data_IF_890000841563
#
_entry.id   IF_890000841563
#
_cell.length_a   1.000
_cell.length_b   1.000
_cell.length_c   1.000
_cell.angle_alpha   90.00
_cell.angle_beta   90.00
_cell.angle_gamma   90.00
#
_symmetry.space_group_name_H-M   'P 1'
#
loop_
_entity.id
_entity.type
_entity.pdbx_description
1 polymer ?
#
# COMPACT_ATOMS: atom_id res chain seq x y z
N UNK A 1 -8.36 -5.84 1.25
CA UNK A 1 -7.81 -7.31 1.07
C UNK A 1 -6.45 -6.79 -0.24
N UNK A 2 -5.50 -7.64 -0.01
CA UNK A 2 -4.93 -7.56 -1.58
C UNK A 2 -4.07 -9.14 -1.58
N UNK A 3 -3.78 -9.36 -2.98
CA UNK A 3 -3.30 -10.61 -3.41
C UNK A 3 -1.77 -10.24 -4.09
N UNK A 4 -1.15 -11.07 -3.37
CA UNK A 4 0.50 -11.12 -4.07
C UNK A 4 0.79 -12.21 -4.66
N UNK A 5 1.41 -12.82 -6.30
CA UNK A 5 1.29 -13.55 -6.98
C UNK A 5 2.85 -13.37 -6.92
N UNK A 6 3.76 -14.24 -6.25
CA UNK A 6 5.29 -14.76 -5.97
C UNK A 6 5.39 -15.38 -6.99
N UNK A 7 6.25 -15.00 -7.98
CA UNK A 7 6.91 -16.04 -8.84
C UNK A 7 7.70 -16.76 -8.89
N UNK A 8 7.52 -18.33 -8.68
CA UNK A 8 8.62 -19.44 -8.07
C UNK A 8 9.43 -20.02 -8.88
N UNK A 9 9.08 -19.33 -10.24
CA UNK A 9 10.77 -19.61 -11.14
C UNK A 9 12.19 -19.78 -10.94
N UNK A 10 12.77 -19.91 -11.57
CA UNK A 10 14.19 -20.78 -11.35
C UNK A 10 15.32 -19.10 -11.12
N UNK A 11 14.70 -18.30 -10.86
CA UNK A 11 15.19 -17.01 -10.26
C UNK A 11 15.20 -17.07 -8.98
N UNK A 12 16.76 -16.22 -8.45
CA UNK A 12 17.25 -17.06 -7.13
C UNK A 12 16.74 -15.86 -6.65
N UNK A 13 15.91 -14.48 -6.83
CA UNK A 13 15.03 -14.06 -6.18
C UNK A 13 13.33 -14.11 -6.94
N UNK A 14 12.35 -13.95 -5.56
CA UNK A 14 11.22 -14.18 -6.37
C UNK A 14 10.72 -13.18 -6.58
N UNK A 15 10.07 -12.89 -8.13
CA UNK A 15 9.07 -11.78 -8.05
C UNK A 15 7.75 -11.40 -7.80
N UNK A 16 7.58 -10.51 -7.39
CA UNK A 16 6.25 -10.57 -6.48
C UNK A 16 4.74 -9.36 -7.54
N UNK A 17 4.24 -9.75 -7.90
CA UNK A 17 2.81 -8.54 -8.54
C UNK A 17 1.90 -8.56 -7.12
N UNK A 18 1.75 -7.77 -7.10
CA UNK A 18 0.61 -7.30 -5.83
C UNK A 18 -0.71 -6.92 -6.46
N UNK A 19 -2.03 -7.46 -5.99
CA UNK A 19 -3.27 -6.55 -6.79
C UNK A 19 -3.76 -6.23 -5.37
N UNK A 20 -4.79 -5.15 -5.59
CA UNK A 20 -5.80 -4.58 -4.47
C UNK A 20 -6.94 -4.83 -4.24
N UNK A 21 -7.81 -4.86 -3.66
CA UNK A 21 -9.25 -4.81 -3.83
C UNK A 21 -9.82 -3.73 -4.91
N UNK A 22 -10.16 -4.25 -5.82
CA UNK A 22 -11.36 -3.49 -7.05
C UNK A 22 -10.16 -3.31 -8.19
N UNK A 23 -9.13 -4.39 -8.40
CA UNK A 23 -7.97 -4.53 -9.21
C UNK A 23 -8.35 -5.78 -9.96
N UNK A 24 -7.93 -5.90 -10.94
CA UNK A 24 -7.93 -6.69 -12.25
C UNK A 24 -6.84 -6.57 -12.70
N UNK A 25 -6.09 -7.72 -12.90
CA UNK A 25 -4.75 -8.18 -13.91
C UNK A 25 -4.78 -8.93 -14.41
N UNK A 26 -3.78 -8.85 -15.65
CA UNK A 26 -3.94 -10.01 -16.78
C UNK A 26 -2.57 -10.65 -16.67
N UNK A 27 -2.21 -12.10 -17.06
CA UNK A 27 -1.18 -12.29 -16.77
C UNK A 27 -0.63 -12.99 -18.15
N UNK A 28 0.79 -12.61 -18.75
CA UNK A 28 0.66 -13.44 -20.14
C UNK A 28 2.16 -12.50 -20.23
N UNK A 29 2.39 -13.02 -21.67
CA UNK A 29 3.37 -13.24 -22.63
C UNK A 29 3.99 -11.60 -23.28
N UNK A 30 2.46 -11.07 -23.39
CA UNK A 30 2.77 -10.04 -24.65
C UNK A 30 3.10 -8.65 -23.35
N UNK A 31 3.85 -7.69 -23.87
CA UNK A 31 4.53 -6.36 -23.20
C UNK A 31 3.17 -5.44 -22.87
N UNK A 32 2.07 -5.87 -23.64
CA UNK A 32 0.72 -4.98 -23.00
C UNK A 32 -0.06 -5.50 -21.69
N UNK A 33 0.27 -6.81 -21.43
CA UNK A 33 -0.41 -6.94 -20.13
C UNK A 33 0.13 -6.82 -18.57
N UNK A 34 -0.58 -6.33 -17.30
CA UNK A 34 -0.03 -5.57 -16.61
C UNK A 34 0.78 -6.62 -15.60
N UNK A 35 0.97 -8.15 -15.75
CA UNK A 35 2.38 -8.82 -15.46
C UNK A 35 2.99 -9.71 -16.73
N UNK A 36 3.74 -9.15 -17.62
CA UNK A 36 4.43 -9.67 -18.51
C UNK A 36 5.72 -10.19 -18.21
N UNK A 37 5.42 -11.62 -19.32
CA UNK A 37 6.47 -12.84 -19.32
C UNK A 37 7.09 -13.40 -20.16
N UNK A 38 7.78 -12.23 -21.43
CA UNK A 38 8.21 -12.27 -22.37
C UNK A 38 9.35 -13.36 -22.60
N UNK A 39 9.90 -13.93 -21.84
CA UNK A 39 10.93 -14.70 -21.96
C UNK A 39 10.10 -16.11 -21.76
N UNK A 40 8.99 -16.31 -21.16
CA UNK A 40 8.66 -17.79 -20.93
C UNK A 40 7.50 -17.97 -22.28
N UNK A 41 8.25 -18.99 -23.43
CA UNK A 41 7.63 -19.35 -24.45
C UNK A 41 6.53 -20.32 -24.80
N UNK A 42 5.87 -20.47 -23.34
CA UNK A 42 4.60 -21.56 -23.28
C UNK A 42 3.85 -20.86 -22.09
N UNK A 43 3.96 -19.51 -22.56
CA UNK A 43 2.53 -19.04 -22.01
C UNK A 43 1.94 -17.84 -22.92
N UNK A 44 0.69 -18.19 -22.85
CA UNK A 44 0.23 -17.46 -24.23
C UNK A 44 0.40 -15.57 -24.13
N UNK A 45 -0.16 -14.96 -24.92
CA UNK A 45 0.24 -13.33 -24.92
C UNK A 45 -0.65 -12.75 -24.04
N UNK A 46 -1.91 -13.44 -23.80
CA UNK A 46 -2.63 -13.32 -22.66
C UNK A 46 -3.07 -14.57 -21.91
N UNK A 47 -2.94 -14.68 -20.90
CA UNK A 47 -2.69 -16.03 -20.33
C UNK A 47 -4.15 -16.53 -19.24
N UNK A 48 -4.15 -15.70 -18.56
CA UNK A 48 -5.12 -15.80 -17.28
C UNK A 48 -5.11 -14.63 -16.67
N UNK A 49 -6.35 -13.79 -15.86
CA UNK A 49 -7.03 -12.67 -15.54
C UNK A 49 -7.37 -12.89 -13.89
N UNK A 50 -6.40 -12.45 -12.77
CA UNK A 50 -6.82 -12.52 -11.37
C UNK A 50 -7.89 -11.03 -11.28
N UNK A 51 -9.16 -11.24 -11.16
CA UNK A 51 -9.91 -10.02 -10.69
C UNK A 51 -9.88 -10.24 -8.86
N UNK A 52 -9.55 -9.33 -8.33
CA UNK A 52 -9.82 -9.08 -6.84
C UNK A 52 -10.56 -8.01 -6.71
N UNK A 53 -11.81 -8.92 -5.70
CA UNK A 53 -12.71 -7.52 -5.12
C UNK A 53 -12.37 -7.96 -3.55
N UNK A 54 -13.52 -6.38 -2.94
CA UNK A 54 -13.34 -6.49 -1.86
C UNK A 54 -12.83 -7.85 -0.70
N UNK A 55 -13.41 -8.75 -1.07
CA UNK A 55 -14.14 -10.19 0.10
C UNK A 55 -13.56 -11.67 -0.67
N UNK A 56 -12.97 -11.43 -1.88
CA UNK A 56 -12.66 -12.84 -2.95
C UNK A 56 -11.60 -12.20 -4.13
N UNK A 57 -11.09 -12.78 -4.40
CA UNK A 57 -9.88 -12.72 -5.65
C UNK A 57 -10.09 -14.73 -6.01
N UNK A 58 -10.54 -13.84 -7.58
CA UNK A 58 -10.94 -14.93 -8.59
C UNK A 58 -10.05 -14.90 -9.65
N UNK A 59 -9.39 -16.51 -10.07
CA UNK A 59 -8.51 -16.57 -11.53
C UNK A 59 -9.36 -17.12 -12.43
N UNK A 60 -8.83 -16.41 -13.59
CA UNK A 60 -9.47 -16.98 -15.37
C UNK A 60 -8.80 -17.42 -15.92
N UNK A 61 -8.88 -18.74 -16.35
CA UNK A 61 -8.03 -19.00 -17.92
C UNK A 61 -8.87 -18.10 -19.28
N UNK A 62 -7.17 -17.67 -19.53
CA UNK A 62 -7.96 -16.59 -20.83
C UNK A 62 -7.59 -17.47 -22.06
N UNK A 63 -6.32 -17.51 -22.08
CA UNK A 63 -5.74 -18.64 -23.36
C UNK A 63 -4.59 -19.53 -22.65
N UNK A 64 -4.74 -20.58 -23.00
CA UNK A 64 -4.04 -21.90 -22.65
C UNK A 64 -4.57 -22.39 -21.03
N UNK A 65 -3.65 -23.28 -20.94
CA UNK A 65 -4.06 -24.46 -19.76
C UNK A 65 -3.75 -23.94 -18.42
N UNK A 66 -4.33 -23.19 -17.51
CA UNK A 66 -4.38 -23.26 -16.12
C UNK A 66 -3.89 -23.75 -15.11
N UNK A 67 -3.86 -24.19 -14.30
CA UNK A 67 -3.96 -25.20 -13.09
C UNK A 67 -3.79 -24.62 -11.97
N UNK A 68 -4.32 -25.19 -11.03
CA UNK A 68 -4.71 -24.73 -9.64
C UNK A 68 -4.42 -25.76 -8.74
N UNK A 69 -3.37 -25.89 -7.77
CA UNK A 69 -3.19 -26.86 -7.37
C UNK A 69 -2.95 -28.16 -7.97
N UNK A 70 -2.14 -28.36 -8.86
CA UNK A 70 -1.95 -29.44 -10.25
C UNK A 70 -3.54 -29.75 -10.79
N UNK A 71 -4.72 -29.31 -10.59
CA UNK A 71 -5.66 -29.48 -11.30
C UNK A 71 -5.87 -28.12 -11.89
N UNK A 72 -6.37 -28.62 -13.59
CA UNK A 72 -6.62 -27.88 -14.65
C UNK A 72 -8.30 -26.85 -14.41
N UNK A 73 -7.98 -25.88 -14.57
CA UNK A 73 -9.16 -24.85 -14.47
C UNK A 73 -9.80 -23.93 -15.19
N UNK A 74 -10.84 -23.62 -15.62
CA UNK A 74 -11.44 -22.33 -16.22
C UNK A 74 -11.47 -21.30 -15.73
N UNK A 75 -12.14 -21.41 -14.34
CA UNK A 75 -12.05 -19.64 -13.04
C UNK A 75 -12.42 -20.87 -11.94
N UNK A 76 -11.61 -20.24 -10.62
CA UNK A 76 -11.51 -20.70 -9.57
C UNK A 76 -11.57 -19.27 -8.46
N UNK A 77 -12.44 -19.57 -7.17
CA UNK A 77 -11.66 -18.65 -6.37
C UNK A 77 -9.98 -19.07 -5.94
N UNK A 78 -9.44 -18.21 -5.55
CA UNK A 78 -8.06 -18.07 -5.28
C UNK A 78 -8.18 -18.15 -3.64
N UNK A 79 -7.38 -19.17 -3.21
CA UNK A 79 -7.06 -19.21 -1.36
C UNK A 79 -5.23 -18.93 -1.13
N UNK A 80 -5.45 -18.51 0.29
CA UNK A 80 -3.72 -18.07 0.69
C UNK A 80 -3.26 -19.53 0.42
N UNK A 81 -2.31 -19.21 -0.23
CA UNK A 81 -1.36 -20.94 -0.74
C UNK A 81 -1.28 -21.53 -1.88
N UNK A 82 -2.55 -21.12 -2.78
CA UNK A 82 -2.54 -21.12 -3.92
C UNK A 82 -1.62 -21.78 -4.76
N UNK A 83 -1.34 -22.75 -5.53
CA UNK A 83 0.00 -22.74 -6.40
C UNK A 83 -0.97 -22.77 -8.03
N UNK A 84 -0.74 -21.47 -8.64
CA UNK A 84 -1.10 -21.72 -10.32
C UNK A 84 -0.12 -21.77 -10.74
N UNK A 85 -0.20 -22.74 -11.89
CA UNK A 85 0.55 -23.25 -12.94
C UNK A 85 -0.04 -23.08 -14.24
N UNK A 86 1.25 -21.71 -15.07
CA UNK A 86 1.17 -21.22 -16.36
C UNK A 86 2.28 -21.73 -17.45
N UNK A 87 2.00 -22.51 -18.26
CA UNK A 87 2.93 -23.35 -18.77
C UNK A 87 4.04 -23.68 -18.41
N UNK A 88 5.60 -23.24 -18.07
CA UNK A 88 6.47 -23.37 -16.93
C UNK A 88 6.42 -22.67 -16.07
N UNK A 89 5.76 -21.72 -15.70
CA UNK A 89 5.68 -20.99 -14.60
C UNK A 89 5.15 -21.03 -13.38
N UNK A 90 5.07 -21.11 -12.57
CA UNK A 90 4.70 -21.23 -10.89
C UNK A 90 4.43 -20.16 -10.17
N UNK A 91 2.98 -19.79 -9.79
CA UNK A 91 3.01 -18.63 -9.03
C UNK A 91 2.39 -18.97 -7.38
N UNK A 92 2.88 -18.89 -6.39
CA UNK A 92 2.00 -18.88 -5.14
C UNK A 92 1.59 -17.62 -4.90
N UNK A 93 0.32 -17.68 -4.75
CA UNK A 93 -0.66 -16.99 -4.14
C UNK A 93 -0.77 -16.74 -2.73
N UNK A 94 -0.24 -15.44 -2.32
CA UNK A 94 -0.81 -15.09 -0.75
C UNK A 94 -1.44 -13.94 -0.33
N UNK A 95 -2.91 -14.70 0.20
CA UNK A 95 -3.94 -13.32 0.33
C UNK A 95 -3.66 -13.10 1.68
N UNK A 96 -3.87 -11.70 1.51
CA UNK A 96 -3.57 -10.78 2.77
C UNK A 96 -4.87 -9.83 3.31
N UNK A 97 -5.48 -9.73 3.98
CA UNK A 97 -6.80 -9.00 4.92
C UNK A 97 -8.24 -10.05 4.61
N UNK A 98 -7.15 -10.96 3.96
CA UNK A 98 -9.28 -12.10 4.55
C UNK A 98 -9.37 -12.82 6.18
N UNK A 99 -9.79 -11.69 6.87
CA UNK A 99 -10.33 -12.20 7.90
C UNK A 99 -11.60 -13.82 7.72
N UNK A 100 -11.15 -15.23 7.17
CA UNK A 100 -11.95 -16.51 7.23
C UNK A 100 -12.14 -16.54 8.12
N UNK A 101 -13.19 -16.82 8.75
CA UNK A 101 -14.04 -17.44 9.57
C UNK A 101 -12.93 -19.06 9.27
N UNK A 102 -12.22 -19.59 10.37
CA UNK A 102 -11.48 -20.71 10.34
C UNK A 102 -12.49 -21.81 10.47
N UNK A 103 -12.96 -22.80 9.58
CA UNK A 103 -13.18 -24.20 9.62
C UNK A 103 -12.31 -25.46 10.25
N UNK A 104 -12.60 -25.90 11.04
CA UNK A 104 -11.95 -26.67 12.15
C UNK A 104 -10.88 -27.68 11.04
N UNK A 105 -9.41 -28.07 10.79
CA UNK A 105 -9.26 -29.26 10.72
C UNK A 105 -8.35 -29.03 9.65
N UNK A 106 -6.98 -28.40 9.35
CA UNK A 106 -5.86 -29.31 9.12
C UNK A 106 -4.57 -28.60 9.32
N UNK A 107 -3.19 -29.19 9.81
CA UNK A 107 -2.39 -28.71 10.58
C UNK A 107 -1.19 -28.95 9.39
N UNK A 108 -1.04 -28.06 9.06
CA UNK A 108 0.48 -27.66 7.82
C UNK A 108 1.65 -27.67 8.48
N UNK A 109 2.52 -28.29 8.31
CA UNK A 109 3.99 -27.75 9.20
C UNK A 109 4.22 -26.60 8.50
N UNK A 110 4.91 -25.47 9.72
CA UNK A 110 5.00 -23.61 9.08
C UNK A 110 6.48 -24.10 8.80
N UNK A 111 7.38 -24.00 7.59
CA UNK A 111 8.47 -23.45 7.19
C UNK A 111 8.47 -22.27 7.31
N UNK A 112 9.28 -21.40 7.86
CA UNK A 112 9.30 -20.24 8.63
C UNK A 112 8.63 -19.17 7.83
N UNK A 113 7.56 -19.03 7.87
CA UNK A 113 7.27 -17.58 7.68
C UNK A 113 7.07 -16.51 8.30
N UNK A 114 8.13 -15.35 7.74
CA UNK A 114 8.31 -14.34 8.67
C UNK A 114 7.27 -13.55 9.49
N UNK A 115 6.84 -13.52 10.34
CA UNK A 115 6.12 -13.21 11.02
C UNK A 115 4.83 -11.73 10.09
N UNK A 116 3.46 -12.18 10.19
CA UNK A 116 2.90 -11.29 9.59
C UNK A 116 2.93 -9.61 9.88
N UNK A 117 3.83 -9.24 11.28
CA UNK A 117 4.12 -8.42 11.08
C UNK A 117 5.53 -7.55 10.51
N UNK A 118 6.25 -8.52 10.35
CA UNK A 118 7.71 -8.46 9.79
C UNK A 118 7.57 -8.22 8.00
N UNK A 119 6.65 -8.88 7.77
CA UNK A 119 5.70 -7.89 6.27
C UNK A 119 4.92 -6.74 6.03
N UNK A 120 4.57 -6.67 7.06
CA UNK A 120 3.70 -5.33 6.91
C UNK A 120 4.61 -3.84 7.43
N UNK A 121 5.56 -4.21 8.49
CA UNK A 121 6.81 -3.52 8.34
C UNK A 121 7.75 -3.34 6.95
N UNK A 122 8.05 -4.82 6.41
CA UNK A 122 8.91 -4.18 5.10
C UNK A 122 7.86 -3.67 4.44
N UNK A 123 6.80 -4.10 3.69
CA UNK A 123 5.53 -2.91 2.94
C UNK A 123 5.38 -1.34 3.57
N UNK A 124 5.64 -1.22 4.53
CA UNK A 124 5.51 0.08 4.92
C UNK A 124 7.11 0.77 4.72
N UNK A 125 8.51 0.28 4.55
CA UNK A 125 9.66 0.67 4.19
C UNK A 125 9.33 1.02 2.62
N UNK A 126 8.99 0.01 2.49
CA UNK A 126 9.01 -0.13 0.04
C UNK A 126 7.58 1.24 0.07
N UNK A 127 6.99 1.85 0.59
CA UNK A 127 5.71 2.63 1.24
C UNK A 127 5.75 3.82 1.11
N UNK A 128 7.41 3.98 2.39
CA UNK A 128 7.82 5.12 2.52
C UNK A 128 9.27 6.07 1.80
N UNK A 129 9.42 4.88 0.75
CA UNK A 129 10.58 5.71 0.00
C UNK A 129 11.55 5.96 0.31
N UNK A 130 12.31 5.62 1.29
CA UNK A 130 13.37 5.58 2.36
C UNK A 130 14.73 6.39 1.55
N UNK A 131 15.49 7.20 2.31
CA UNK A 131 16.89 7.61 1.56
C UNK A 131 17.89 6.12 2.43
N UNK A 132 18.76 6.36 0.92
CA UNK A 132 19.85 5.24 1.73
C UNK A 132 20.45 5.51 3.19
N UNK A 133 20.73 6.91 3.22
CA UNK A 133 20.96 7.29 4.61
C UNK A 133 19.75 6.88 5.53
N UNK A 134 18.70 7.18 5.35
CA UNK A 134 17.55 6.89 6.24
C UNK A 134 17.45 5.37 6.68
N UNK A 135 17.82 4.47 5.67
CA UNK A 135 17.56 2.98 5.60
C UNK A 135 18.85 2.56 6.27
N UNK A 136 19.66 3.04 6.60
CA UNK A 136 20.88 2.99 8.25
C UNK A 136 20.20 2.93 9.22
N UNK A 137 18.65 3.83 10.11
CA UNK A 137 18.47 4.02 10.88
C UNK A 137 17.34 2.95 11.30
N UNK A 138 16.62 2.22 10.32
CA UNK A 138 15.35 1.46 10.46
C UNK A 138 15.91 0.06 11.01
N UNK A 139 14.73 -0.24 12.46
CA UNK A 139 14.97 -1.38 13.30
C UNK A 139 14.11 -2.34 12.76
N UNK A 140 13.88 -3.32 12.82
CA UNK A 140 12.65 -4.32 12.12
C UNK A 140 11.72 -4.28 13.29
N UNK A 141 10.37 -3.68 12.56
CA UNK A 141 9.41 -4.25 13.13
C UNK A 141 8.76 -3.22 14.41
N UNK A 142 9.99 -2.50 14.48
CA UNK A 142 9.55 -1.08 15.59
C UNK A 142 9.12 -0.32 14.77
N UNK A 143 7.96 0.17 14.88
CA UNK A 143 7.21 1.75 14.22
C UNK A 143 8.16 3.09 14.63
N UNK A 144 7.44 3.00 16.08
CA UNK A 144 8.01 4.09 16.69
C UNK A 144 9.51 4.35 17.15
N UNK A 145 9.94 3.42 17.04
CA UNK A 145 11.44 3.31 17.37
C UNK A 145 12.10 3.78 16.04
N UNK A 146 11.57 3.25 15.04
CA UNK A 146 12.52 3.77 13.59
C UNK A 146 11.99 5.43 13.22
N UNK A 147 10.50 5.33 13.61
CA UNK A 147 10.20 7.22 13.44
C UNK A 147 11.03 8.10 14.14
N UNK A 148 11.77 7.43 16.02
CA UNK A 148 12.02 8.37 16.85
C UNK A 148 13.53 8.36 16.58
N UNK A 149 14.04 8.00 15.34
CA UNK A 149 15.72 7.44 15.77
C UNK A 149 15.40 7.97 14.42
N UNK A 150 14.68 8.26 13.20
CA UNK A 150 15.14 9.04 12.20
C UNK A 150 14.80 10.25 12.62
N UNK A 151 13.88 10.57 13.26
CA UNK A 151 13.72 12.42 14.05
C UNK A 151 14.82 12.83 14.47
N UNK A 152 15.72 11.57 15.46
CA UNK A 152 16.54 12.30 16.27
C UNK A 152 17.81 12.39 15.49
N UNK A 153 17.92 11.83 14.06
CA UNK A 153 19.04 11.76 13.15
C UNK A 153 18.77 13.03 12.42
N UNK A 154 17.81 13.72 12.74
CA UNK A 154 17.37 14.90 11.57
C UNK A 154 17.41 14.48 10.27
N UNK A 155 16.62 13.60 10.32
CA UNK A 155 16.03 13.49 8.56
C UNK A 155 14.55 12.95 9.13
N UNK A 156 14.38 14.48 9.25
CA UNK A 156 12.59 14.73 9.34
C UNK A 156 11.69 14.20 8.14
N UNK A 157 12.18 14.11 6.63
CA UNK A 157 11.32 14.48 5.77
C UNK A 157 11.41 12.55 5.59
N UNK A 158 12.23 11.74 5.82
CA UNK A 158 12.25 10.54 5.80
C UNK A 158 11.28 9.77 7.03
N UNK A 159 11.23 10.74 7.93
CA UNK A 159 10.52 10.39 9.25
C UNK A 159 9.00 10.65 9.14
N UNK A 160 8.66 11.53 8.28
CA UNK A 160 7.76 11.61 8.16
C UNK A 160 7.25 10.86 6.98
N UNK A 161 8.02 10.65 6.03
CA UNK A 161 7.22 9.84 4.96
C UNK A 161 7.08 8.27 5.46
N UNK A 162 7.84 8.25 6.55
CA UNK A 162 7.95 6.48 6.99
C UNK A 162 6.60 6.34 8.17
N UNK A 163 6.42 7.69 8.79
CA UNK A 163 4.99 7.89 8.98
C UNK A 163 3.91 7.79 8.66
N UNK A 164 3.80 8.39 7.71
CA UNK A 164 2.41 8.35 6.61
C UNK A 164 2.33 7.05 5.73
N UNK A 165 3.19 6.37 5.47
CA UNK A 165 3.18 4.52 4.98
C UNK A 165 2.84 4.13 6.12
N UNK A 166 3.11 4.12 7.08
CA UNK A 166 2.96 3.13 8.31
C UNK A 166 1.52 3.48 8.59
N UNK A 167 1.00 4.11 8.09
CA UNK A 167 -0.99 4.54 8.17
C UNK A 167 -1.69 3.90 7.49
N UNK A 168 -3.15 3.60 6.98
CA UNK A 168 -3.87 3.69 6.46
C UNK A 168 -4.05 5.35 5.92
N UNK A 169 -4.26 5.07 4.57
CA UNK A 169 -4.66 6.47 3.51
C UNK A 169 -5.06 7.57 3.90
N UNK A 170 -6.32 6.99 4.73
CA UNK A 170 -7.25 8.32 5.59
C UNK A 170 -6.97 8.70 6.13
N UNK A 171 -6.18 8.03 7.53
CA UNK A 171 -5.80 8.21 8.93
C UNK A 171 -4.66 9.69 8.44
N UNK A 172 -3.61 9.22 7.47
CA UNK A 172 -2.52 9.54 7.34
C UNK A 172 -3.12 11.61 6.75
N UNK A 173 -3.93 11.40 6.02
CA UNK A 173 -4.56 12.69 5.55
C UNK A 173 -5.48 12.94 6.83
N UNK A 174 -6.30 12.43 7.33
CA UNK A 174 -7.19 12.84 8.67
C UNK A 174 -6.12 14.02 9.60
N UNK A 175 -4.93 12.97 9.99
CA UNK A 175 -3.57 13.76 10.54
C UNK A 175 -3.12 14.41 10.19
N UNK A 176 -2.91 14.97 8.72
CA UNK A 176 -2.49 15.57 8.39
C UNK A 176 -3.23 17.35 8.23
N UNK A 177 -4.40 16.72 7.95
CA UNK A 177 -5.80 17.82 7.79
C UNK A 177 -5.75 18.77 9.18
N UNK A 178 -5.46 18.15 10.45
CA UNK A 178 -5.91 18.61 11.38
C UNK A 178 -5.03 19.13 11.82
N UNK A 179 -3.45 19.05 11.40
CA UNK A 179 -2.13 19.98 11.80
C UNK A 179 -2.43 21.17 10.69
N UNK A 180 -2.36 20.77 9.50
CA UNK A 180 -2.66 21.79 8.32
C UNK A 180 -3.57 22.85 8.48
N UNK A 181 -4.88 22.54 8.83
CA UNK A 181 -5.71 23.77 9.40
C UNK A 181 -6.09 24.44 8.14
N UNK A 182 -6.40 25.59 8.09
CA UNK A 182 -6.60 26.53 6.95
C UNK A 182 -5.42 27.04 6.40
N UNK A 183 -4.53 26.43 6.69
CA UNK A 183 -2.87 26.49 6.16
C UNK A 183 -2.59 25.56 4.42
N UNK A 184 -3.56 24.74 4.30
CA UNK A 184 -3.34 24.03 3.31
C UNK A 184 -4.56 24.57 2.15
N UNK A 185 -5.08 25.70 2.40
CA UNK A 185 -6.05 25.98 0.96
C UNK A 185 -7.24 25.29 0.96
N UNK A 186 -7.60 23.76 1.22
CA UNK A 186 -9.04 22.97 1.12
C UNK A 186 -9.56 24.16 1.51
N UNK A 187 -10.70 23.88 0.96
CA UNK A 187 -12.11 24.26 1.72
C UNK A 187 -12.78 23.07 2.25
N UNK A 188 -13.31 23.10 3.69
CA UNK A 188 -14.30 22.46 3.96
C UNK A 188 -14.75 21.07 3.52
N UNK A 189 -15.51 21.19 2.79
CA UNK A 189 -16.45 20.55 1.60
C UNK A 189 -15.08 19.67 1.02
N UNK A 190 -14.04 20.25 0.52
CA UNK A 190 -12.95 19.12 -0.13
C UNK A 190 -12.33 18.47 0.78
N UNK A 191 -12.06 18.75 1.82
CA UNK A 191 -11.70 17.96 2.95
C UNK A 191 -12.52 17.26 3.26
N UNK A 192 -13.94 16.80 3.43
CA UNK A 192 -14.89 15.82 3.74
C UNK A 192 -14.82 15.02 2.28
N UNK A 193 -14.66 15.42 1.44
CA UNK A 193 -14.99 14.45 -0.12
C UNK A 193 -13.27 13.80 0.05
N UNK A 194 -12.12 14.51 0.50
CA UNK A 194 -10.79 13.85 0.45
C UNK A 194 -10.64 12.64 0.94
N UNK A 195 -11.29 13.00 2.35
CA UNK A 195 -11.36 11.79 3.29
C UNK A 195 -11.82 10.64 3.27
N UNK A 196 -13.81 11.05 2.46
CA UNK A 196 -14.05 9.76 1.64
C UNK A 196 -13.72 8.87 0.59
N UNK A 197 -13.30 9.84 -0.21
CA UNK A 197 -12.72 9.81 -1.19
C UNK A 197 -11.05 8.36 -0.52
N UNK A 198 -10.20 8.49 0.14
CA UNK A 198 -9.41 7.96 1.00
C UNK A 198 -9.78 6.75 1.46
N UNK A 199 -10.76 7.16 2.67
CA UNK A 199 -11.59 5.45 2.92
C UNK A 199 -12.51 4.52 1.83
N UNK A 200 -12.40 5.03 0.66
CA UNK A 200 -12.90 4.42 -0.48
C UNK A 200 -14.55 3.79 0.04
N UNK A 201 -14.77 4.96 0.57
CA UNK A 201 -16.44 4.94 1.00
C UNK A 201 -17.12 5.55 -0.24
N UNK A 202 -18.61 4.98 -0.50
CA UNK A 202 -19.34 5.66 -1.77
C UNK A 202 -19.66 7.56 -1.63
N UNK A 203 -18.79 8.09 -1.61
CA UNK A 203 -18.01 9.72 -1.96
C UNK A 203 -18.07 9.98 -3.30
N UNK A 204 -19.14 11.12 -3.69
CA UNK A 204 -19.07 11.75 -4.68
C UNK A 204 -17.69 12.24 -5.97
N UNK A 205 -16.65 12.17 -4.67
CA UNK A 205 -15.36 12.58 -5.41
C UNK A 205 -14.95 11.43 -6.65
N UNK A 206 -14.53 12.08 -7.88
CA UNK A 206 -14.18 10.83 -8.87
C UNK A 206 -12.84 11.50 -9.14
N UNK A 207 -12.47 10.05 -10.00
CA UNK A 207 -10.75 10.97 -10.40
C UNK A 207 -10.53 12.16 -11.37
N UNK A 208 -11.84 12.26 -12.39
CA UNK A 208 -11.97 13.52 -13.41
C UNK A 208 -12.35 15.03 -12.13
N UNK A 209 -13.07 15.08 -11.39
CA UNK A 209 -12.99 16.02 -10.60
C UNK A 209 -11.98 16.00 -9.49
N UNK A 210 -10.94 15.30 -9.43
CA UNK A 210 -9.41 15.50 -8.87
C UNK A 210 -8.76 16.15 -9.80
N UNK A 211 -8.77 15.63 -11.02
CA UNK A 211 -8.09 16.24 -11.83
C UNK A 211 -8.13 17.21 -12.71
N UNK A 212 -9.60 17.69 -12.38
CA UNK A 212 -9.86 19.46 -12.79
C UNK A 212 -9.50 19.87 -11.91
N UNK A 213 -9.45 19.57 -10.48
CA UNK A 213 -9.28 20.47 -9.17
C UNK A 213 -7.99 20.62 -9.45
N UNK A 214 -6.48 19.70 -10.21
CA UNK A 214 -5.47 20.15 -9.88
C UNK A 214 -4.72 20.58 -10.84
N UNK A 215 -5.65 20.52 -12.04
CA UNK A 215 -5.36 21.77 -13.54
C UNK A 215 -5.41 23.33 -13.33
N UNK A 216 -5.94 23.49 -11.79
CA UNK A 216 -6.41 24.62 -11.16
C UNK A 216 -5.51 25.77 -10.27
N UNK A 217 -5.17 24.28 -10.00
CA UNK A 217 -4.08 24.72 -8.51
C UNK A 217 -2.83 24.61 -8.71
N UNK A 218 -1.61 26.35 -8.43
CA UNK A 218 -0.21 25.95 -8.37
C UNK A 218 0.64 24.83 -8.26
N UNK A 219 1.55 24.71 -9.01
CA UNK A 219 2.13 23.46 -8.68
C UNK A 219 2.62 23.21 -7.75
N UNK A 220 3.37 24.59 -6.53
CA UNK A 220 3.89 24.75 -5.48
C UNK A 220 3.28 25.06 -4.32
N UNK A 221 1.78 24.49 -4.24
CA UNK A 221 0.55 24.86 -3.17
C UNK A 221 0.50 23.45 -2.25
N UNK A 222 0.23 23.04 -0.95
CA UNK A 222 -0.10 22.31 -0.18
C UNK A 222 -1.44 21.74 -0.89
N UNK A 223 -2.45 22.19 -0.72
CA UNK A 223 -3.97 21.09 -1.45
C UNK A 223 -3.25 20.51 -2.78
N UNK A 224 -2.45 21.50 -3.67
CA UNK A 224 -2.53 20.85 -5.04
C UNK A 224 -1.35 19.38 -5.15
N UNK A 225 -0.66 19.22 -4.15
CA UNK A 225 -0.25 18.16 -3.59
C UNK A 225 -1.11 17.29 -2.55
N UNK A 226 -2.17 17.66 -1.75
CA UNK A 226 -2.70 16.58 -1.19
C UNK A 226 -4.26 16.40 -1.89
N UNK A 227 -4.09 16.88 -3.10
CA UNK A 227 -4.96 15.97 -4.32
C UNK A 227 -4.01 15.25 -5.34
N UNK A 228 -3.02 15.35 -5.11
CA UNK A 228 -2.10 14.70 -6.16
C UNK A 228 -2.01 13.18 -5.19
N UNK A 229 -1.55 13.40 -3.72
CA UNK A 229 -1.56 12.22 -3.18
C UNK A 229 -2.99 11.39 -3.01
N UNK A 230 -4.04 11.82 -3.33
CA UNK A 230 -5.40 11.22 -3.18
C UNK A 230 -5.46 10.47 -4.68
N UNK A 231 -5.43 11.58 -5.57
CA UNK A 231 -5.14 10.55 -7.26
C UNK A 231 -4.46 9.79 -7.21
N UNK A 232 -3.47 9.84 -6.83
CA UNK A 232 -2.44 8.33 -6.76
C UNK A 232 -2.68 6.78 -5.74
N UNK A 233 -3.92 6.98 -4.95
CA UNK A 233 -4.52 6.06 -4.07
C UNK A 233 -4.64 5.34 -5.07
N UNK A 234 -6.11 5.61 -5.91
CA UNK A 234 -6.62 4.53 -6.89
C UNK A 234 -5.97 4.36 -7.89
N UNK A 235 -4.77 3.86 -8.15
CA UNK A 235 -4.04 3.27 -8.96
C UNK A 235 -3.41 3.82 -10.14
N UNK A 236 -3.88 5.27 -10.83
CA UNK A 236 -3.23 5.71 -11.88
C UNK A 236 -2.73 7.02 -11.68
N UNK A 237 -1.65 7.21 -12.42
CA UNK A 237 -0.83 8.08 -12.36
C UNK A 237 -1.54 9.20 -13.65
N UNK A 238 -1.99 8.66 -14.86
CA UNK A 238 -2.45 8.68 -16.15
C UNK A 238 -3.99 9.65 -15.85
N UNK A 239 -3.83 10.72 -16.48
CA UNK A 239 -5.56 11.48 -16.45
C UNK A 239 -6.67 10.41 -16.59
N UNK A 240 -7.80 10.93 -16.36
CA UNK A 240 -9.11 10.50 -16.38
C UNK A 240 -9.13 9.80 -17.47
N UNK A 241 -10.11 8.78 -18.31
CA UNK A 241 -9.98 8.22 -19.48
C UNK A 241 -8.73 8.05 -20.23
N UNK A 242 -7.90 7.96 -19.70
CA UNK A 242 -6.20 7.61 -20.59
C UNK A 242 -6.05 6.45 -19.57
N UNK A 243 -5.04 5.67 -20.22
CA UNK A 243 -4.92 4.18 -19.66
C UNK A 243 -3.96 4.21 -18.28
N UNK A 244 -4.78 3.07 -17.41
CA UNK A 244 -4.10 3.38 -16.17
C UNK A 244 -2.57 3.26 -16.05
N UNK A 245 -1.80 3.73 -15.31
CA UNK A 245 -0.50 3.95 -15.16
C UNK A 245 0.19 3.99 -13.91
N UNK A 246 0.20 2.23 -13.40
CA UNK A 246 0.33 2.63 -11.54
C UNK A 246 1.26 3.67 -11.08
N UNK A 247 0.68 4.25 -9.84
CA UNK A 247 1.81 4.90 -9.42
C UNK A 247 3.06 3.96 -8.64
N UNK A 248 4.06 3.97 -8.65
CA UNK A 248 5.18 3.67 -7.54
C UNK A 248 4.57 3.75 -6.07
N UNK A 249 5.30 2.90 -5.07
CA UNK A 249 4.20 2.79 -4.15
C UNK A 249 4.48 3.66 -3.00
N UNK A 250 5.86 4.29 -3.22
CA UNK A 250 6.28 5.40 -2.28
C UNK A 250 4.99 6.99 -2.38
N UNK A 251 4.50 6.94 -3.73
CA UNK A 251 4.10 8.06 -4.26
C UNK A 251 3.22 9.23 -3.41
N UNK A 252 2.23 8.07 -2.78
CA UNK A 252 1.89 8.78 -1.70
C UNK A 252 2.37 9.45 -0.62
N UNK A 253 3.41 8.76 0.05
CA UNK A 253 3.85 9.23 1.16
C UNK A 253 4.87 10.59 0.50
N UNK A 254 5.44 10.49 -0.33
CA UNK A 254 6.31 11.46 -1.03
C UNK A 254 4.95 12.87 -1.22
N UNK A 255 3.99 12.79 -1.58
CA UNK A 255 2.85 14.33 -1.87
C UNK A 255 2.72 14.04 -0.61
N UNK A 256 2.00 13.36 0.63
CA UNK A 256 1.97 13.78 1.43
C UNK A 256 2.79 15.34 2.17
N UNK A 257 4.30 13.92 2.69
CA UNK A 257 5.23 14.79 3.05
C UNK A 257 5.67 16.11 2.36
N UNK A 258 5.33 16.43 1.38
CA UNK A 258 5.75 17.77 0.52
C UNK A 258 4.47 19.15 0.59
N UNK A 259 3.24 18.43 0.67
CA UNK A 259 2.14 19.15 1.37
C UNK A 259 2.31 19.76 2.72
N UNK A 260 3.15 18.59 3.69
CA UNK A 260 3.09 19.02 5.12
C UNK A 260 4.77 20.21 5.11
N UNK A 261 5.72 19.80 4.51
CA UNK A 261 7.02 20.95 4.46
C UNK A 261 6.48 21.88 3.32
N UNK A 262 5.58 22.19 2.33
CA UNK A 262 4.92 23.44 1.87
C UNK A 262 4.27 23.90 2.99
N UNK A 263 3.39 23.51 3.76
CA UNK A 263 2.53 24.22 4.66
C UNK A 263 3.49 24.59 5.74
N UNK A 264 4.41 24.48 5.90
CA UNK A 264 5.17 24.76 7.37
C UNK A 264 6.06 25.46 6.59
N UNK A 265 6.54 26.05 5.49
CA UNK A 265 6.97 26.71 4.91
C UNK A 265 6.66 27.96 4.75
N UNK A 266 5.10 28.05 5.15
CA UNK A 266 4.38 29.01 4.56
C UNK A 266 3.86 29.60 5.73
N UNK A 267 3.20 28.09 6.57
CA UNK A 267 2.71 28.87 8.00
C UNK A 267 3.92 29.62 9.15
N UNK A 268 3.40 30.71 9.85
CA UNK A 268 3.99 31.32 11.17
C UNK A 268 4.40 29.81 12.11
N UNK A 269 3.10 29.29 11.80
CA UNK A 269 3.20 27.91 12.56
C UNK A 269 4.29 27.03 12.39
N UNK A 270 4.48 26.26 13.72
CA UNK A 270 5.34 24.62 13.33
C UNK A 270 4.33 23.75 13.44
N UNK A 271 4.61 23.73 12.12
CA UNK A 271 3.64 22.34 11.26
C UNK A 271 4.10 21.56 11.79
N UNK A 272 5.46 21.03 11.75
CA UNK A 272 6.23 19.93 12.01
C UNK A 272 6.20 19.36 13.00
N UNK A 273 6.32 20.75 14.14
CA UNK A 273 6.64 20.28 15.73
C UNK A 273 5.38 19.90 16.38
N UNK A 274 4.24 20.32 15.50
CA UNK A 274 2.57 20.00 15.80
C UNK A 274 2.30 18.46 15.27
N UNK A 275 2.52 17.87 14.17
CA UNK A 275 2.29 17.09 13.32
C UNK A 275 3.20 15.74 13.72
N UNK A 276 4.51 16.23 14.14
CA UNK A 276 5.40 14.38 14.80
C UNK A 276 4.64 14.47 15.78
N UNK A 277 4.52 14.74 17.42
CA UNK A 277 3.63 14.32 18.46
C UNK A 277 2.21 13.29 17.76
N UNK A 278 1.78 13.74 16.93
CA UNK A 278 0.81 13.48 17.13
C UNK A 278 0.71 11.97 15.83
N UNK A 279 1.60 12.03 14.91
CA UNK A 279 2.00 10.76 14.51
C UNK A 279 2.35 9.94 15.41
N UNK A 280 3.47 9.91 16.05
CA UNK A 280 4.12 9.39 17.28
C UNK A 280 2.67 8.75 17.94
N UNK A 281 2.26 8.94 18.29
CA UNK A 281 0.66 8.68 19.92
C UNK A 281 0.05 7.46 18.84
N UNK A 282 -0.18 7.57 17.21
CA UNK A 282 -0.64 6.92 16.44
C UNK A 282 -0.13 5.49 15.70
N UNK A 283 1.38 5.55 15.75
CA UNK A 283 2.11 4.65 15.72
C UNK A 283 2.63 3.97 17.07
N UNK A 284 2.16 4.66 17.74
CA UNK A 284 2.32 3.49 19.15
C UNK A 284 1.37 2.91 19.53
N UNK A 285 -0.48 3.54 19.27
CA UNK A 285 -1.36 2.69 19.31
C UNK A 285 -1.29 1.17 18.14
N UNK A 286 -0.59 1.96 16.68
CA UNK A 286 -0.44 0.36 15.75
C UNK A 286 0.28 -0.36 16.45
N UNK A 287 1.77 -0.49 17.45
CA UNK A 287 2.32 -1.05 17.91
C UNK A 287 1.61 -2.62 18.74
N UNK A 288 0.90 -1.53 19.17
CA UNK A 288 0.08 -2.18 20.67
C UNK A 288 -0.79 -2.94 19.85
N UNK A 289 -1.78 -2.62 18.44
CA UNK A 289 -2.39 -3.37 18.00
C UNK A 289 -1.62 -4.64 17.70
N UNK A 290 -0.62 -4.19 16.82
CA UNK A 290 -0.01 -5.39 16.46
C UNK A 290 0.97 -6.70 17.55
N UNK A 291 0.99 -6.21 18.30
CA UNK A 291 2.31 -6.76 19.71
C UNK A 291 1.27 -7.26 20.73
N UNK A 292 0.24 -7.48 21.34
CA UNK A 292 -0.33 -7.67 22.67
C UNK A 292 0.28 -8.64 23.48
N UNK A 293 0.88 -9.18 23.10
CA UNK A 293 1.79 -9.77 24.10
C UNK A 293 2.66 -9.50 24.75
N UNK A 294 3.71 -8.45 24.45
CA UNK A 294 4.56 -7.69 24.87
C UNK A 294 4.48 -6.60 25.49
N UNK A 295 3.02 -5.89 26.42
CA UNK A 295 2.83 -5.74 27.32
C UNK A 295 2.60 -6.42 28.93
N UNK A 296 3.92 -6.87 29.10
CA UNK A 296 4.34 -7.56 30.44
C UNK A 296 4.12 -6.15 31.39
N UNK A 297 3.17 -5.75 32.58
CA UNK A 297 3.09 -4.97 33.16
C UNK A 297 4.55 -5.25 34.03
N UNK A 298 5.16 -4.08 34.09
CA UNK A 298 6.08 -3.79 35.24
C UNK A 298 4.89 -3.02 36.51
N UNK A 299 4.34 -3.80 37.21
CA UNK A 299 3.57 -3.50 38.34
C UNK A 299 4.59 -4.01 39.22
N UNK A 300 5.70 -2.34 39.82
CA UNK A 300 6.46 -2.75 40.83
C UNK A 300 5.82 -3.25 42.21
N UNK A 301 6.65 -4.03 42.84
CA UNK A 301 5.97 -4.32 44.29
C UNK A 301 7.24 -3.27 45.02
N UNK A 302 6.26 -2.39 45.82
CA UNK A 302 6.65 -1.68 46.82
C UNK A 302 5.60 -2.01 47.70
#
# INVERSE_FOLDING_TARGET
MSVILEITGNSATPEQFVLRAGEVAVVGRSPWVDLSLPEISDIADEHFEVDCRSTSCRVKSIDGPLLRNQVKIDSALLEDGDILRAGSVEFRVRLFGLTLAKGPGETIRQLDAGSTADNAFRQCLLRAGLSEDAQRYVENGAYVQTFDTLSTAGLTKDACRFAIAAMSPAEAITLSLQVLGSDCGLSPDDRVQLLEYAAGTNGTLTAEMIDQRMQKLPSKCPDAWIWKSARWLKGSLSPAGMPVVPPVPELFAVAMSVALALAAARSERDVMGQWMPLVRERLLQNDTEVHPETVVTTRASA
#
